data_IF_556131834990
#
_entry.id   IF_556131834990
#
_cell.length_a   1.000
_cell.length_b   1.000
_cell.length_c   1.000
_cell.angle_alpha   90.00
_cell.angle_beta   90.00
_cell.angle_gamma   90.00
#
_symmetry.space_group_name_H-M   'P 1'
#
loop_
_entity.id
_entity.type
_entity.pdbx_description
1 polymer ?
#
# COMPACT_ATOMS: atom_id res chain seq x y z
N UNK A 1 -3.57 -6.31 -0.18
CA UNK A 1 -3.60 -5.46 -1.47
C UNK A 1 -4.73 -4.34 -1.47
N UNK A 2 -5.94 -5.22 -1.97
CA UNK A 2 -7.44 -4.33 -2.22
C UNK A 2 -7.14 -4.46 -3.72
N UNK A 3 -6.61 -4.97 -4.52
CA UNK A 3 -6.49 -5.55 -6.23
C UNK A 3 -6.32 -6.93 -5.93
N UNK A 4 -6.36 -7.56 -7.32
CA UNK A 4 -5.84 -8.70 -7.72
C UNK A 4 -4.48 -8.44 -8.42
N UNK A 5 -3.95 -9.41 -8.76
CA UNK A 5 -2.58 -9.08 -9.26
C UNK A 5 -2.43 -8.54 -10.78
N UNK A 6 -3.87 -8.66 -11.71
CA UNK A 6 -4.02 -8.26 -12.49
C UNK A 6 -4.51 -6.74 -12.75
N UNK A 7 -4.38 -6.27 -11.40
CA UNK A 7 -5.39 -5.08 -10.99
C UNK A 7 -6.75 -4.46 -11.01
N UNK A 8 -7.32 -5.99 -11.10
CA UNK A 8 -8.52 -5.87 -10.66
C UNK A 8 -9.41 -5.27 -9.54
N UNK A 9 -9.92 -4.50 -9.36
CA UNK A 9 -10.10 -3.68 -7.20
C UNK A 9 -11.11 -4.97 -7.08
N UNK A 10 -11.12 -5.52 -5.66
CA UNK A 10 -11.72 -6.40 -5.20
C UNK A 10 -12.90 -5.72 -4.75
N UNK A 11 -13.14 -4.37 -4.76
CA UNK A 11 -14.41 -3.73 -4.22
C UNK A 11 -15.56 -3.79 -4.99
N UNK A 12 -14.82 -4.07 -6.87
CA UNK A 12 -15.93 -4.02 -7.66
C UNK A 12 -15.82 -5.88 -8.14
N UNK A 13 -15.18 -6.62 -7.98
CA UNK A 13 -15.29 -8.06 -8.43
C UNK A 13 -14.96 -8.58 -7.04
N UNK A 14 -15.48 -10.33 -7.44
CA UNK A 14 -14.57 -10.97 -6.60
C UNK A 14 -13.76 -11.92 -6.82
N UNK A 15 -13.34 -11.69 -8.37
CA UNK A 15 -12.63 -12.72 -8.87
C UNK A 15 -11.48 -11.71 -9.82
N UNK A 16 -10.23 -12.02 -10.49
CA UNK A 16 -9.32 -10.95 -11.38
C UNK A 16 -10.43 -11.82 -12.97
N UNK A 17 -9.98 -10.66 -13.40
CA UNK A 17 -10.93 -10.32 -14.76
C UNK A 17 -9.74 -10.22 -16.16
N UNK A 18 -8.59 -9.65 -15.80
CA UNK A 18 -7.39 -8.89 -16.46
C UNK A 18 -8.11 -7.78 -17.40
N UNK A 19 -8.94 -6.68 -16.57
CA UNK A 19 -9.36 -5.33 -17.13
C UNK A 19 -8.66 -4.76 -18.10
N UNK A 20 -8.98 -4.26 -19.22
CA UNK A 20 -8.09 -3.55 -20.11
C UNK A 20 -9.36 -2.42 -20.07
N UNK A 21 -9.55 -0.82 -19.92
CA UNK A 21 -8.39 -0.61 -19.29
C UNK A 21 -9.18 -0.92 -17.36
N UNK A 22 -7.60 -1.14 -16.45
CA UNK A 22 -7.62 -1.16 -15.28
C UNK A 22 -8.72 -0.34 -14.27
N UNK A 23 -9.83 -0.51 -14.05
CA UNK A 23 -10.63 0.17 -13.62
C UNK A 23 -10.31 0.84 -12.19
N UNK A 24 -10.25 2.18 -12.40
CA UNK A 24 -10.00 3.20 -11.22
C UNK A 24 -11.37 4.25 -10.07
N UNK A 25 -12.25 4.09 -10.85
CA UNK A 25 -13.86 4.63 -11.21
C UNK A 25 -14.55 3.69 -9.46
N UNK A 26 -14.02 4.31 -8.85
CA UNK A 26 -14.87 3.82 -7.29
C UNK A 26 -14.74 4.31 -6.22
N UNK A 27 -15.15 4.66 -5.03
CA UNK A 27 -14.94 5.59 -3.85
C UNK A 27 -15.33 4.65 -2.78
N UNK A 28 -15.41 3.03 -2.32
CA UNK A 28 -15.74 2.22 -1.33
C UNK A 28 -17.28 2.79 -0.78
N UNK A 29 -17.90 3.26 -1.39
CA UNK A 29 -19.31 4.13 -0.76
C UNK A 29 -20.48 2.60 -0.83
N UNK A 30 -20.13 1.55 -1.89
CA UNK A 30 -21.09 0.48 -2.36
C UNK A 30 -20.08 -0.70 -1.28
N UNK A 31 -19.51 -0.44 -0.48
CA UNK A 31 -18.68 -1.69 0.51
C UNK A 31 -18.24 -1.00 2.03
N UNK A 32 -19.53 0.17 2.65
CA UNK A 32 -19.26 0.70 3.88
C UNK A 32 -18.91 0.04 4.93
N UNK A 33 -18.85 -1.06 5.18
CA UNK A 33 -18.54 -2.29 6.14
C UNK A 33 -17.69 -3.01 5.95
N UNK A 34 -16.68 -2.48 4.52
CA UNK A 34 -15.14 -3.12 4.15
C UNK A 34 -15.44 -4.73 3.74
N UNK A 35 -16.80 -5.32 3.55
CA UNK A 35 -16.93 -6.43 3.47
C UNK A 35 -16.16 -7.11 2.03
N UNK A 36 -16.06 -6.14 1.10
CA UNK A 36 -15.40 -6.29 -0.13
C UNK A 36 -14.35 -6.29 -0.19
N UNK A 37 -13.77 -5.18 0.16
CA UNK A 37 -12.10 -4.71 0.14
C UNK A 37 -12.14 -4.17 1.70
N UNK A 38 -11.66 -5.28 2.72
CA UNK A 38 -11.07 -5.00 4.12
C UNK A 38 -10.56 -3.38 4.04
N UNK A 39 -10.78 -2.69 5.07
CA UNK A 39 -10.21 -1.40 5.46
C UNK A 39 -9.14 -1.16 5.38
N UNK A 40 -8.08 -2.34 5.95
CA UNK A 40 -6.77 -2.75 6.32
C UNK A 40 -6.22 -2.86 4.73
N UNK A 41 -6.82 -2.86 4.15
CA UNK A 41 -6.37 -3.47 2.37
C UNK A 41 -5.43 -2.43 2.70
N UNK A 42 -4.05 -2.40 1.61
CA UNK A 42 -3.20 -1.62 1.27
C UNK A 42 -3.96 -0.69 0.83
N UNK A 43 -4.39 -0.27 -0.68
CA UNK A 43 -4.38 0.70 -1.69
C UNK A 43 -5.91 1.50 -0.37
N UNK A 44 -6.87 0.91 -0.12
CA UNK A 44 -7.94 1.93 0.88
C UNK A 44 -7.72 2.19 2.08
N UNK A 45 -6.34 1.72 2.87
CA UNK A 45 -5.13 2.56 3.99
C UNK A 45 -4.57 3.88 3.31
N UNK A 46 -4.39 4.14 1.99
CA UNK A 46 -3.04 4.70 1.79
C UNK A 46 -3.65 5.74 0.71
N UNK A 47 -5.34 5.49 0.13
CA UNK A 47 -6.53 6.10 -0.27
C UNK A 47 -7.33 5.71 0.14
N UNK A 48 -8.17 5.97 1.84
CA UNK A 48 -9.87 5.45 1.51
C UNK A 48 -10.64 6.35 0.76
N UNK A 49 -10.34 7.06 -0.42
CA UNK A 49 -10.92 8.02 -1.21
C UNK A 49 -12.03 8.72 -0.89
N UNK A 50 -11.38 9.65 0.74
CA UNK A 50 -12.59 11.04 1.42
C UNK A 50 -11.61 11.69 1.30
N UNK A 51 -12.66 13.18 1.32
CA UNK A 51 -11.42 14.60 1.08
C UNK A 51 -10.78 14.47 2.57
N UNK A 52 -9.57 15.73 2.04
CA UNK A 52 -8.32 15.87 3.08
C UNK A 52 -7.53 14.98 2.90
N UNK A 53 -7.79 13.71 2.41
CA UNK A 53 -6.43 12.21 2.20
C UNK A 53 -5.31 12.97 1.57
N UNK A 54 -3.86 13.11 1.85
CA UNK A 54 -2.81 13.52 1.12
C UNK A 54 -2.64 12.19 -0.12
N UNK A 55 -2.11 13.38 -1.22
CA UNK A 55 -1.72 12.56 -2.53
C UNK A 55 -0.34 12.51 -3.13
N UNK A 56 0.25 11.39 -3.32
CA UNK A 56 1.79 11.32 -3.81
C UNK A 56 1.37 10.69 -5.48
N UNK A 57 2.92 11.17 -5.75
CA UNK A 57 3.11 10.64 -6.91
C UNK A 57 4.11 9.07 -7.06
N UNK A 58 3.99 7.91 -7.42
CA UNK A 58 4.65 7.21 -7.23
C UNK A 58 5.50 6.97 -8.31
N UNK A 59 6.49 6.53 -8.33
CA UNK A 59 7.79 6.37 -9.26
C UNK A 59 8.68 5.06 -8.83
N UNK A 60 8.06 4.18 -7.74
CA UNK A 60 8.84 2.97 -7.24
C UNK A 60 9.16 2.23 -9.11
N UNK A 61 10.26 1.41 -8.47
CA UNK A 61 10.76 0.51 -9.03
C UNK A 61 11.07 -1.02 -8.56
N UNK A 62 10.95 -2.05 -9.36
CA UNK A 62 11.51 -3.56 -8.35
C UNK A 62 13.09 -3.58 -8.39
N UNK A 63 13.62 -3.70 -7.19
CA UNK A 63 14.86 -4.22 -7.88
C UNK A 63 15.08 -5.89 -7.06
N UNK A 64 16.22 -6.49 -7.60
CA UNK A 64 17.12 -8.04 -7.17
C UNK A 64 16.35 -8.69 -8.62
N UNK A 65 17.27 -9.63 -8.68
CA UNK A 65 16.83 -10.77 -9.49
C UNK A 65 15.81 -12.27 -8.64
N UNK A 66 15.11 -12.37 -10.01
CA UNK A 66 13.81 -13.62 -9.84
C UNK A 66 14.38 -14.69 -10.34
N UNK A 67 14.74 -16.17 -9.93
CA UNK A 67 15.41 -17.16 -10.40
C UNK A 67 13.43 -17.22 -11.60
N UNK A 68 12.70 -17.19 -11.21
CA UNK A 68 10.82 -17.71 -11.14
C UNK A 68 10.12 -16.26 -10.84
N UNK A 69 8.94 -15.99 -11.78
CA UNK A 69 8.01 -14.52 -12.15
C UNK A 69 6.93 -14.92 -10.90
N UNK A 70 6.27 -14.17 -10.36
CA UNK A 70 5.13 -14.46 -9.51
C UNK A 70 4.19 -15.33 -10.54
N UNK A 71 4.01 -14.87 -11.74
CA UNK A 71 3.42 -15.46 -12.79
C UNK A 71 3.20 -17.05 -12.96
N UNK A 72 4.86 -17.56 -12.72
CA UNK A 72 5.28 -18.71 -12.82
C UNK A 72 4.26 -20.00 -11.86
N UNK A 73 4.01 -19.40 -10.36
CA UNK A 73 3.09 -19.74 -8.67
C UNK A 73 4.85 -20.81 -8.44
N UNK A 74 5.96 -19.89 -7.97
CA UNK A 74 7.18 -20.41 -7.63
C UNK A 74 6.61 -21.29 -5.66
N UNK A 75 6.88 -22.46 -5.50
CA UNK A 75 6.63 -23.04 -4.40
C UNK A 75 7.78 -21.92 -3.41
N UNK A 76 7.29 -21.93 -2.05
CA UNK A 76 8.12 -20.91 -1.34
C UNK A 76 9.37 -21.15 -0.76
N UNK A 77 10.31 -22.40 -1.07
CA UNK A 77 11.73 -22.55 -1.31
C UNK A 77 12.38 -22.09 -2.75
N UNK A 78 10.88 -21.54 -3.78
CA UNK A 78 11.99 -20.93 -5.50
C UNK A 78 11.37 -19.54 -5.09
N UNK A 79 11.19 -19.36 -3.99
CA UNK A 79 10.97 -17.30 -3.74
C UNK A 79 12.14 -16.70 -3.19
N UNK A 80 12.47 -15.71 -3.83
CA UNK A 80 13.85 -14.95 -3.13
C UNK A 80 13.73 -15.08 -1.42
N UNK A 81 14.37 -15.25 -0.82
CA UNK A 81 14.74 -14.77 0.54
C UNK A 81 15.14 -13.88 1.08
N UNK A 82 15.84 -13.53 0.33
CA UNK A 82 16.56 -11.98 0.13
C UNK A 82 16.51 -11.13 -1.16
N UNK A 83 17.59 -9.97 -1.25
CA UNK A 83 17.69 -9.03 -2.16
C UNK A 83 16.93 -8.67 -3.32
N UNK A 84 15.49 -9.12 -2.99
CA UNK A 84 14.31 -8.32 -3.84
C UNK A 84 13.50 -7.31 -3.11
N UNK A 85 12.89 -6.83 -3.58
CA UNK A 85 12.24 -5.25 -3.16
C UNK A 85 11.49 -4.38 -4.33
N UNK A 86 11.43 -3.39 -3.59
CA UNK A 86 10.88 -1.82 -4.29
C UNK A 86 11.74 -0.77 -3.53
N UNK A 87 12.53 -0.12 -4.62
CA UNK A 87 12.76 1.12 -4.39
C UNK A 87 11.80 1.91 -4.29
N UNK A 88 11.17 2.09 -3.56
CA UNK A 88 10.06 2.99 -3.10
C UNK A 88 10.48 4.85 -3.74
N UNK A 89 9.72 5.27 -4.38
CA UNK A 89 10.19 6.87 -4.46
C UNK A 89 8.89 7.55 -5.07
N UNK A 90 8.31 8.36 -4.29
CA UNK A 90 7.12 9.23 -4.13
C UNK A 90 7.74 10.77 -4.42
N UNK A 91 6.72 11.44 -5.10
CA UNK A 91 6.85 13.42 -4.99
C UNK A 91 5.57 14.07 -4.33
N UNK A 92 5.83 14.57 -3.81
CA UNK A 92 5.41 15.32 -2.71
C UNK A 92 5.96 16.97 -2.63
N UNK A 93 4.94 17.58 -2.48
CA UNK A 93 5.59 19.11 -1.95
C UNK A 93 5.40 19.09 -0.79
N UNK A 94 4.99 18.61 0.30
CA UNK A 94 5.05 18.33 1.63
C UNK A 94 5.27 17.53 2.38
N UNK A 95 6.55 16.25 2.37
CA UNK A 95 6.80 15.25 2.92
C UNK A 95 5.83 14.90 4.32
N UNK A 96 6.08 15.45 5.40
CA UNK A 96 5.29 15.65 6.38
C UNK A 96 3.82 15.16 6.19
N UNK A 97 3.10 16.15 5.62
CA UNK A 97 1.81 16.21 5.21
C UNK A 97 1.39 15.27 4.37
N UNK A 98 2.51 14.37 3.83
CA UNK A 98 1.97 13.31 2.41
C UNK A 98 2.56 12.34 2.90
N UNK A 99 3.56 12.09 2.67
CA UNK A 99 4.44 10.53 3.32
C UNK A 99 4.46 10.24 4.07
N UNK A 100 4.66 11.14 5.33
CA UNK A 100 4.62 10.48 6.82
C UNK A 100 2.97 10.18 7.06
N UNK A 101 2.63 11.02 6.65
CA UNK A 101 1.04 10.95 7.06
C UNK A 101 0.10 9.62 6.77
N UNK A 102 0.69 9.33 5.21
CA UNK A 102 0.57 7.86 4.60
C UNK A 102 1.26 6.91 5.45
N UNK A 103 2.32 6.95 5.17
CA UNK A 103 2.62 5.98 6.56
C UNK A 103 2.25 5.62 7.54
N UNK A 104 1.95 7.08 8.57
CA UNK A 104 1.21 6.97 10.03
C UNK A 104 0.12 6.32 9.43
N UNK A 105 -0.93 6.61 8.60
CA UNK A 105 -2.25 5.82 8.66
C UNK A 105 -2.00 4.92 8.01
N UNK A 106 -0.92 3.94 7.44
CA UNK A 106 -0.80 2.43 7.38
C UNK A 106 -0.82 2.06 8.51
N UNK A 107 0.00 2.25 9.22
CA UNK A 107 0.05 1.55 11.33
C UNK A 107 -0.41 2.55 12.23
N UNK A 108 -1.68 2.62 11.72
CA UNK A 108 -2.59 3.38 12.98
C UNK A 108 -4.22 2.39 12.88
N UNK A 109 -4.10 1.26 13.78
CA UNK A 109 -4.87 0.06 13.33
C UNK A 109 -6.51 0.47 13.69
N UNK A 110 -6.90 2.01 13.85
CA UNK A 110 -8.23 2.88 13.96
C UNK A 110 -8.16 3.58 12.66
N UNK A 111 -7.40 3.51 11.96
CA UNK A 111 -7.73 4.36 10.79
C UNK A 111 -7.74 3.21 9.26
N UNK A 112 -9.15 3.31 8.56
CA UNK A 112 -9.80 4.86 8.42
C UNK A 112 -11.00 4.95 8.70
N UNK A 113 -11.10 3.64 9.91
CA UNK A 113 -12.46 3.60 10.64
C UNK A 113 -12.66 3.41 12.25
N UNK A 114 -12.72 3.68 13.06
CA UNK A 114 -12.86 3.73 14.59
C UNK A 114 -12.81 2.43 15.16
N UNK A 115 -13.40 1.34 14.80
CA UNK A 115 -13.61 -0.15 14.69
C UNK A 115 -12.09 -1.17 14.59
N UNK A 116 -11.22 -0.56 14.80
CA UNK A 116 -9.91 -1.06 14.93
C UNK A 116 -9.73 -2.36 13.65
N UNK A 117 -9.76 -1.54 12.31
CA UNK A 117 -9.38 -2.63 11.15
C UNK A 117 -7.93 -3.49 11.50
N UNK A 118 -7.31 -2.97 11.86
CA UNK A 118 -5.89 -3.57 11.95
C UNK A 118 -5.08 -2.25 10.98
N UNK A 119 -3.68 -2.61 11.01
CA UNK A 119 -2.96 -1.96 10.23
C UNK A 119 -2.83 -2.80 8.96
N UNK A 120 -2.09 -1.70 7.82
CA UNK A 120 -1.70 -2.15 6.57
C UNK A 120 -0.73 -3.61 6.17
N UNK A 121 -1.16 -4.71 5.76
CA UNK A 121 -0.21 -5.59 6.08
C UNK A 121 0.79 -5.72 4.91
N UNK A 122 1.00 -4.62 3.92
CA UNK A 122 2.32 -4.60 3.30
C UNK A 122 3.15 -3.34 3.37
N UNK A 123 2.76 -2.20 4.23
CA UNK A 123 3.59 -1.19 4.38
C UNK A 123 3.57 -0.94 6.09
N UNK A 124 2.12 -1.64 6.15
CA UNK A 124 2.34 -0.96 8.10
C UNK A 124 3.61 -1.69 8.74
N UNK A 125 4.21 -1.06 10.10
CA UNK A 125 5.38 -1.01 10.86
C UNK A 125 4.80 -1.38 12.58
N UNK A 126 4.14 -2.54 12.52
CA UNK A 126 3.58 -2.13 13.96
C UNK A 126 4.75 -2.17 15.26
N UNK A 127 5.56 -2.00 15.24
CA UNK A 127 6.67 -1.76 16.09
C UNK A 127 6.66 -3.14 16.82
N UNK A 128 7.22 -3.38 17.96
CA UNK A 128 7.40 -4.47 19.38
C UNK A 128 6.52 -5.35 19.31
N UNK A 129 5.19 -4.41 19.60
CA UNK A 129 3.90 -5.09 20.03
C UNK A 129 3.24 -5.79 19.31
N UNK A 130 3.57 -6.13 17.67
CA UNK A 130 3.12 -6.79 17.24
C UNK A 130 1.32 -5.89 16.50
N UNK A 131 0.99 -6.52 15.57
CA UNK A 131 -0.38 -6.45 14.92
C UNK A 131 -1.18 -6.87 15.62
N UNK A 132 -1.64 -7.18 16.67
CA UNK A 132 -2.64 -7.87 16.96
C UNK A 132 -3.05 -9.02 16.38
N UNK A 133 -4.34 -9.78 16.58
CA UNK A 133 -5.10 -10.50 15.64
C UNK A 133 -6.07 -9.94 14.84
N UNK A 134 -5.52 -9.76 13.32
CA UNK A 134 -6.00 -9.02 12.31
C UNK A 134 -7.52 -9.59 12.14
N UNK A 135 -8.70 -9.15 11.44
CA UNK A 135 -9.12 -10.10 11.22
C UNK A 135 -9.72 -10.19 9.64
N UNK A 136 -9.49 -11.05 9.00
CA UNK A 136 -9.68 -10.86 7.00
C UNK A 136 -11.27 -12.14 6.84
N UNK A 137 -11.56 -11.05 6.00
CA UNK A 137 -12.74 -12.13 5.29
C UNK A 137 -11.89 -13.24 4.63
N UNK A 138 -13.20 -14.89 5.31
CA UNK A 138 -12.63 -15.56 4.14
C UNK A 138 -13.16 -15.84 2.82
N UNK A 139 -14.36 -14.84 2.38
CA UNK A 139 -15.16 -15.06 1.31
C UNK A 139 -15.50 -13.45 0.76
N UNK A 140 -15.77 -13.38 -0.40
CA UNK A 140 -16.05 -12.14 -0.95
C UNK A 140 -17.56 -11.64 -0.07
N UNK A 141 -17.47 -10.49 0.10
CA UNK A 141 -18.68 -10.06 0.77
C UNK A 141 -19.55 -10.44 1.96
N UNK A 142 -18.04 -10.87 2.87
CA UNK A 142 -18.90 -11.76 3.72
C UNK A 142 -18.76 -10.76 5.37
N UNK A 143 -20.07 -10.70 6.14
CA UNK A 143 -19.92 -9.88 6.82
C UNK A 143 -18.74 -10.00 8.03
N UNK A 144 -18.45 -8.97 8.42
CA UNK A 144 -17.47 -8.74 9.67
C UNK A 144 -17.58 -9.72 10.65
N UNK A 145 -18.25 -10.22 10.99
CA UNK A 145 -18.76 -10.94 12.45
C UNK A 145 -18.38 -12.55 11.69
N UNK A 146 -17.73 -13.20 10.69
CA UNK A 146 -17.53 -14.12 10.26
C UNK A 146 -15.92 -13.73 9.78
N UNK A 147 -15.26 -13.03 10.11
CA UNK A 147 -13.69 -12.93 9.43
C UNK A 147 -12.78 -13.15 10.39
N UNK A 148 -11.88 -13.91 9.98
CA UNK A 148 -11.45 -14.90 10.76
C UNK A 148 -9.75 -14.04 11.08
N UNK A 149 -9.10 -14.35 12.72
CA UNK A 149 -8.22 -13.93 13.28
C UNK A 149 -6.94 -14.41 12.11
N UNK A 150 -6.18 -13.46 11.03
CA UNK A 150 -4.97 -13.94 10.70
C UNK A 150 -3.67 -13.07 10.97
N UNK A 151 -2.55 -12.88 11.05
CA UNK A 151 -1.86 -12.09 11.03
C UNK A 151 -0.61 -12.77 10.01
N UNK A 152 -0.48 -11.09 9.15
CA UNK A 152 0.88 -11.27 8.29
C UNK A 152 1.74 -11.06 8.77
N UNK A 153 3.23 -11.73 9.19
CA UNK A 153 4.31 -11.60 9.11
C UNK A 153 4.80 -10.50 8.27
N UNK A 154 5.18 -9.50 8.54
CA UNK A 154 6.16 -8.44 7.85
C UNK A 154 6.34 -8.91 6.51
N UNK A 155 6.01 -8.68 5.84
CA UNK A 155 6.45 -8.92 4.28
C UNK A 155 7.68 -7.93 3.45
N UNK A 156 7.66 -6.80 4.25
CA UNK A 156 8.37 -5.44 3.90
C UNK A 156 9.55 -5.01 4.75
N UNK A 157 10.54 -5.68 4.70
CA UNK A 157 11.84 -4.59 5.53
C UNK A 157 11.74 -4.03 5.00
N UNK A 158 12.08 -2.15 5.81
CA UNK A 158 12.55 -1.17 5.53
C UNK A 158 14.18 -1.46 5.92
N UNK A 159 14.78 -1.17 4.63
CA UNK A 159 16.37 -1.23 4.66
C UNK A 159 17.46 0.15 4.50
N UNK A 160 16.45 1.13 4.67
CA UNK A 160 16.95 2.40 4.49
C UNK A 160 16.11 3.97 3.36
N UNK A 161 16.46 4.67 3.39
CA UNK A 161 15.90 6.36 2.94
C UNK A 161 16.19 6.92 3.57
N UNK A 162 16.18 7.99 1.90
CA UNK A 162 16.75 9.19 2.26
C UNK A 162 15.34 10.41 2.14
N UNK A 163 15.07 11.85 2.46
CA UNK A 163 14.73 12.17 1.77
C UNK A 163 14.84 13.66 1.32
N UNK A 164 14.77 13.87 -0.33
CA UNK A 164 15.53 14.44 -1.17
C UNK A 164 14.80 15.56 -1.94
N UNK A 165 15.39 16.67 -2.35
CA UNK A 165 15.21 17.74 -3.30
C UNK A 165 15.08 17.67 -4.68
N UNK A 166 14.26 17.54 -5.37
CA UNK A 166 14.09 17.78 -6.73
C UNK A 166 14.30 19.26 -7.25
N UNK A 167 14.98 19.94 -7.33
CA UNK A 167 15.37 21.52 -7.79
C UNK A 167 14.50 21.52 -9.42
N UNK A 168 14.05 22.47 -9.43
CA UNK A 168 13.60 22.78 -11.25
C UNK A 168 14.55 22.76 -11.55
N UNK A 169 15.12 22.46 -13.24
CA UNK A 169 15.58 22.81 -13.92
C UNK A 169 15.97 24.36 -14.27
N UNK A 170 15.70 25.27 -13.66
CA UNK A 170 15.98 26.56 -13.87
C UNK A 170 16.89 26.46 -12.87
N UNK A 171 16.18 26.37 -11.34
CA UNK A 171 17.09 26.22 -10.33
C UNK A 171 18.72 25.75 -10.81
N UNK A 172 18.50 24.56 -11.14
CA UNK A 172 20.25 24.26 -11.62
C UNK A 172 21.23 25.01 -12.16
N UNK A 173 20.15 25.31 -13.28
CA UNK A 173 20.80 26.54 -14.37
C UNK A 173 21.39 27.35 -14.24
N UNK A 174 20.81 27.92 -12.67
CA UNK A 174 21.67 29.16 -11.80
C UNK A 174 21.87 29.09 -10.45
N UNK A 175 21.87 28.00 -10.17
CA UNK A 175 22.83 27.90 -9.11
C UNK A 175 24.22 28.79 -8.55
N UNK A 176 25.06 28.87 -9.30
CA UNK A 176 26.00 29.92 -9.43
C UNK A 176 25.49 31.23 -8.72
N UNK A 177 24.91 31.83 -9.17
CA UNK A 177 24.24 33.42 -9.49
C UNK A 177 23.82 33.71 -7.78
N UNK A 178 23.05 32.02 -7.45
CA UNK A 178 22.25 32.27 -5.49
C UNK A 178 23.02 31.93 -4.98
N UNK A 179 24.57 31.73 -4.55
CA UNK A 179 25.51 31.30 -3.79
C UNK A 179 26.62 32.55 -3.82
N UNK A 180 26.66 33.43 -4.15
CA UNK A 180 27.01 34.94 -3.94
C UNK A 180 26.38 35.85 -3.74
#
# INVERSE_FOLDING_TARGET
MGRFADGTPVVLSPTASQPVPVPNNFNYAKDPDGQKCPFQAHIRKVNPRQQGIPRIVRRGIPYGEREKEPKDKPSLKELPNEDVGLLFMCYQRNIEKQFEVLQYMTNEPRFPRKQEPGIDPVAGQPGEMGVGQQRWPTQWDAPRKEHKPFDFNRFVAFKGGEYLFAPSIHFLKNIQQILT
#
